data_IF_923627107298
#
_entry.id   IF_923627107298
#
_cell.length_a   1.000
_cell.length_b   1.000
_cell.length_c   1.000
_cell.angle_alpha   90.00
_cell.angle_beta   90.00
_cell.angle_gamma   90.00
#
_symmetry.space_group_name_H-M   'P 1'
#
loop_
_entity.id
_entity.type
_entity.pdbx_description
1 polymer ?
#
# COMPACT_ATOMS: atom_id res chain seq x y z
N UNK A 1 26.79 31.37 27.47
CA UNK A 1 25.77 29.65 27.69
C UNK A 1 25.00 29.86 26.67
N UNK A 2 23.81 30.68 27.08
CA UNK A 2 22.85 30.46 25.90
C UNK A 2 23.18 30.54 24.36
N UNK A 3 24.22 30.88 23.84
CA UNK A 3 25.02 31.11 22.44
C UNK A 3 25.25 29.65 21.88
N UNK A 4 25.48 29.09 22.31
CA UNK A 4 26.30 27.27 22.17
C UNK A 4 24.68 26.59 22.08
N UNK A 5 23.69 26.52 23.37
CA UNK A 5 22.34 25.52 23.21
C UNK A 5 21.99 25.46 21.73
N UNK A 6 21.64 26.49 21.12
CA UNK A 6 20.99 26.50 19.94
C UNK A 6 21.86 25.04 18.87
N UNK A 7 23.06 26.08 18.32
CA UNK A 7 24.24 24.69 17.27
C UNK A 7 23.72 23.68 18.12
N UNK A 8 23.94 23.41 19.27
CA UNK A 8 24.02 21.86 20.11
C UNK A 8 22.53 21.25 19.58
N UNK A 9 21.61 21.69 19.56
CA UNK A 9 20.43 21.28 19.81
C UNK A 9 20.36 20.73 18.08
N UNK A 10 20.58 21.91 17.14
CA UNK A 10 20.22 21.74 15.24
C UNK A 10 21.62 20.22 15.19
N UNK A 11 22.95 20.49 15.71
CA UNK A 11 23.42 19.35 15.56
C UNK A 11 22.24 17.89 15.85
N UNK A 12 21.89 17.86 17.60
CA UNK A 12 21.78 17.11 17.81
C UNK A 12 20.31 16.34 17.11
N UNK A 13 19.67 16.98 16.22
CA UNK A 13 17.92 16.66 15.94
C UNK A 13 18.80 16.14 14.25
N UNK A 14 19.99 16.78 13.70
CA UNK A 14 20.29 16.45 12.27
C UNK A 14 21.12 15.29 12.76
N UNK A 15 21.65 14.66 13.60
CA UNK A 15 22.51 13.12 13.82
C UNK A 15 20.70 12.30 14.10
N UNK A 16 19.96 12.58 14.81
CA UNK A 16 19.23 11.86 15.10
C UNK A 16 18.25 11.84 13.83
N UNK A 17 18.09 12.45 13.07
CA UNK A 17 17.34 12.15 12.14
C UNK A 17 18.27 11.58 10.86
N UNK A 18 19.55 11.73 10.92
CA UNK A 18 20.07 10.62 9.95
C UNK A 18 20.03 9.11 10.60
N UNK A 19 20.10 9.04 11.46
CA UNK A 19 20.13 7.90 12.64
C UNK A 19 18.84 6.94 12.38
N UNK A 20 17.84 7.83 12.17
CA UNK A 20 16.59 7.18 12.04
C UNK A 20 16.28 7.04 10.45
N UNK A 21 17.14 7.77 9.44
CA UNK A 21 16.66 7.14 8.55
C UNK A 21 17.92 5.85 7.57
N UNK A 22 18.93 6.12 8.31
CA UNK A 22 20.12 4.64 8.06
C UNK A 22 19.91 3.80 8.89
N UNK A 23 19.19 3.52 10.09
CA UNK A 23 19.00 2.32 10.86
C UNK A 23 17.32 2.41 10.94
N UNK A 24 16.11 3.44 10.79
CA UNK A 24 15.41 3.11 11.36
C UNK A 24 14.28 2.17 10.12
N UNK A 25 14.87 1.72 8.93
CA UNK A 25 13.99 1.57 7.89
C UNK A 25 13.80 -0.42 7.62
N UNK A 26 14.50 -0.88 8.84
CA UNK A 26 14.40 -2.42 8.92
C UNK A 26 13.36 -3.03 8.98
N UNK A 27 12.04 -2.85 8.29
CA UNK A 27 10.97 -3.90 8.26
C UNK A 27 11.15 -5.08 7.12
N UNK A 28 11.22 -6.06 7.72
CA UNK A 28 10.84 -7.50 6.68
C UNK A 28 9.97 -6.50 5.44
N UNK A 29 10.51 -7.56 3.92
CA UNK A 29 9.79 -7.34 2.78
C UNK A 29 8.08 -8.09 3.49
N UNK A 30 7.27 -7.30 2.70
CA UNK A 30 5.97 -7.71 2.79
C UNK A 30 5.90 -9.38 2.19
N UNK A 31 5.50 -9.99 2.99
CA UNK A 31 5.52 -11.76 2.60
C UNK A 31 4.25 -11.92 2.35
N UNK A 32 4.16 -12.41 1.00
CA UNK A 32 2.59 -13.06 0.56
C UNK A 32 2.08 -13.80 1.03
N UNK A 33 0.63 -13.81 1.96
CA UNK A 33 0.43 -15.23 2.75
C UNK A 33 0.30 -16.65 1.92
N UNK A 34 -0.05 -16.22 1.07
CA UNK A 34 -0.43 -17.49 0.00
C UNK A 34 0.69 -17.63 -0.46
N UNK A 35 1.96 -17.60 -1.03
CA UNK A 35 3.15 -17.90 -1.63
C UNK A 35 3.95 -18.07 -1.04
N UNK A 36 3.84 -17.10 0.64
CA UNK A 36 5.34 -17.15 1.20
C UNK A 36 7.00 -16.14 0.78
N UNK A 37 6.47 -15.55 -0.42
CA UNK A 37 7.62 -14.78 -1.27
C UNK A 37 7.34 -13.83 -1.12
N UNK A 38 8.59 -13.31 -1.14
CA UNK A 38 8.80 -11.85 -1.05
C UNK A 38 8.44 -10.79 -1.82
N UNK A 39 8.53 -11.36 -3.49
CA UNK A 39 8.68 -11.11 -4.47
C UNK A 39 7.20 -10.76 -4.84
N UNK A 40 6.24 -10.11 -4.65
CA UNK A 40 4.80 -9.60 -5.26
C UNK A 40 5.30 -9.76 -7.22
N UNK A 41 5.12 -10.93 -7.97
CA UNK A 41 5.08 -10.73 -8.97
C UNK A 41 3.80 -10.59 -9.39
N UNK A 42 2.79 -9.70 -10.14
CA UNK A 42 1.81 -10.09 -10.35
C UNK A 42 1.74 -9.84 -12.16
N UNK A 43 1.64 -11.43 -12.28
CA UNK A 43 1.73 -11.01 -14.04
C UNK A 43 0.85 -10.41 -14.62
N UNK A 44 1.64 -10.67 -15.95
CA UNK A 44 0.90 -9.17 -16.45
C UNK A 44 -0.45 -9.74 -17.06
N UNK A 45 -1.95 -9.34 -16.69
CA UNK A 45 -2.91 -9.94 -17.13
C UNK A 45 -3.61 -9.84 -17.90
N UNK A 46 -3.95 -10.59 -18.45
CA UNK A 46 -4.82 -10.79 -20.13
C UNK A 46 -5.82 -9.65 -20.60
N UNK A 47 -5.39 -8.93 -21.46
CA UNK A 47 -6.09 -7.48 -21.33
C UNK A 47 -7.64 -8.04 -22.23
N UNK A 48 -7.78 -9.03 -23.18
CA UNK A 48 -9.08 -9.73 -23.31
C UNK A 48 -10.10 -10.31 -21.94
N UNK A 49 -9.34 -10.94 -21.00
CA UNK A 49 -9.71 -11.40 -19.74
C UNK A 49 -10.24 -10.80 -18.64
N UNK A 50 -9.58 -9.33 -19.15
CA UNK A 50 -9.61 -7.89 -18.24
C UNK A 50 -10.89 -7.35 -18.60
N UNK A 51 -11.07 -7.48 -20.01
CA UNK A 51 -12.23 -7.03 -20.53
C UNK A 51 -13.57 -7.70 -20.36
N UNK A 52 -13.15 -8.95 -20.36
CA UNK A 52 -14.47 -10.08 -20.25
C UNK A 52 -14.72 -9.53 -18.39
N UNK A 53 -13.89 -9.51 -17.91
CA UNK A 53 -14.27 -9.47 -16.35
C UNK A 53 -14.65 -8.24 -15.58
N UNK A 54 -14.57 -6.98 -16.56
CA UNK A 54 -15.34 -5.32 -16.58
C UNK A 54 -17.06 -5.69 -17.09
N UNK A 55 -17.55 -6.49 -17.78
CA UNK A 55 -18.71 -6.88 -18.18
C UNK A 55 -19.34 -7.91 -17.41
N UNK A 56 -18.62 -8.80 -16.89
CA UNK A 56 -19.24 -9.55 -15.64
C UNK A 56 -19.25 -8.95 -14.36
N UNK A 57 -18.50 -7.84 -13.86
CA UNK A 57 -18.69 -7.13 -12.53
C UNK A 57 -20.09 -6.49 -12.94
N UNK A 58 -19.89 -5.59 -13.93
CA UNK A 58 -21.20 -4.69 -14.11
C UNK A 58 -22.65 -5.32 -14.00
N UNK A 59 -22.12 -6.37 -14.74
CA UNK A 59 -23.74 -7.09 -14.35
C UNK A 59 -24.31 -8.25 -13.05
N UNK A 60 -23.42 -8.39 -12.54
CA UNK A 60 -23.32 -9.46 -11.30
C UNK A 60 -22.86 -8.43 -9.57
N UNK A 61 -21.87 -7.27 -9.58
CA UNK A 61 -21.00 -7.56 -8.84
C UNK A 61 -21.67 -5.78 -8.43
N UNK A 62 -21.67 -4.46 -9.76
CA UNK A 62 -21.45 -3.62 -9.15
C UNK A 62 -22.66 -2.99 -8.89
N UNK A 63 -23.38 -3.26 -8.48
CA UNK A 63 -25.15 -3.55 -7.85
C UNK A 63 -24.92 -2.79 -6.29
N UNK A 64 -23.80 -3.66 -5.72
CA UNK A 64 -23.54 -3.42 -4.62
C UNK A 64 -21.96 -2.89 -4.24
N UNK A 65 -21.27 -3.16 -4.89
CA UNK A 65 -20.07 -2.72 -5.05
C UNK A 65 -19.48 -1.68 -5.89
N UNK A 66 -20.00 -0.77 -6.34
CA UNK A 66 -20.58 -0.06 -7.03
C UNK A 66 -19.77 0.33 -8.57
N UNK A 67 -20.30 1.23 -9.60
CA UNK A 67 -19.59 0.62 -10.64
C UNK A 67 -18.20 0.54 -11.23
N UNK A 68 -17.46 1.66 -9.98
CA UNK A 68 -15.86 2.15 -9.91
C UNK A 68 -15.13 0.96 -8.86
N UNK A 69 -15.56 -0.24 -8.28
CA UNK A 69 -14.99 -0.61 -6.97
C UNK A 69 -15.15 -0.30 -6.21
N UNK A 70 -15.49 1.03 -5.67
CA UNK A 70 -15.04 1.94 -4.66
C UNK A 70 -16.06 1.60 -3.50
N UNK A 71 -16.86 0.63 -3.66
CA UNK A 71 -18.14 0.32 -2.93
C UNK A 71 -19.52 1.37 -3.02
N UNK A 72 -20.96 0.67 -2.31
CA UNK A 72 -21.66 1.79 -2.17
C UNK A 72 -22.21 1.62 -0.33
N UNK A 73 -23.31 2.33 -0.37
CA UNK A 73 -23.93 1.47 1.15
C UNK A 73 -24.56 0.31 1.34
N UNK A 74 -24.51 -0.39 -0.03
CA UNK A 74 -25.03 -1.57 0.31
C UNK A 74 -24.49 -2.59 -0.04
N UNK A 75 -22.75 -1.85 -0.12
CA UNK A 75 -21.29 -3.18 -0.15
C UNK A 75 -20.25 -2.51 -0.18
N UNK A 76 -19.11 -2.82 0.17
CA UNK A 76 -18.05 -2.16 0.60
C UNK A 76 -16.94 -2.29 -0.71
N UNK A 77 -16.21 -1.56 -0.57
CA UNK A 77 -14.89 -1.65 -1.41
C UNK A 77 -13.90 -2.68 -1.90
N UNK A 78 -13.98 -2.89 -3.17
CA UNK A 78 -12.88 -3.82 -3.30
C UNK A 78 -12.16 -3.60 -4.04
N UNK A 79 -11.59 -2.27 -3.48
CA UNK A 79 -10.21 -1.76 -3.91
C UNK A 79 -9.51 -1.13 -2.45
N UNK A 80 -10.45 -2.42 -1.05
CA UNK A 80 -9.55 -2.25 0.19
C UNK A 80 -8.52 -2.14 0.24
N UNK A 81 -7.61 -2.55 1.11
CA UNK A 81 -5.98 -2.27 1.29
C UNK A 81 -5.96 -3.83 1.69
N UNK A 82 -7.03 -4.49 2.37
CA UNK A 82 -7.25 -5.73 2.72
C UNK A 82 -7.39 -6.78 1.75
N UNK A 83 -7.88 -6.68 0.02
CA UNK A 83 -7.64 -7.62 -0.83
C UNK A 83 -6.44 -7.13 -1.93
N UNK A 84 -5.70 -5.54 -1.51
CA UNK A 84 -4.88 -5.41 -2.50
C UNK A 84 -3.50 -5.92 -2.29
N UNK A 85 -3.54 -7.05 -2.98
CA UNK A 85 -2.10 -7.64 -3.60
C UNK A 85 -0.59 -6.70 -3.39
N UNK A 86 -0.18 -6.19 -2.29
CA UNK A 86 1.07 -5.85 -2.10
C UNK A 86 0.90 -5.21 -0.67
N UNK A 87 0.31 -5.79 0.73
CA UNK A 87 0.41 -5.39 1.67
C UNK A 87 0.44 -6.67 2.64
#
# INVERSE_FOLDING_TARGET
>A
MKKLIAPAIIVGVVAAVIAIVVFGGNAPPPIDPMTGQSDFNIPPQDSELVAEGEVLYQVSCAACHGSDLRGTDLGPSQLSVVYQPGH
#
